data_IF_633525742710
#
_entry.id   IF_633525742710
#
_cell.length_a   1.000
_cell.length_b   1.000
_cell.length_c   1.000
_cell.angle_alpha   90.00
_cell.angle_beta   90.00
_cell.angle_gamma   90.00
#
_symmetry.space_group_name_H-M   'P 1'
#
loop_
_entity.id
_entity.type
_entity.pdbx_description
1 polymer ?
#
# COMPACT_ATOMS: atom_id res chain seq x y z
N UNK A 1 6.74 -15.10 3.93
CA UNK A 1 7.06 -13.82 4.01
C UNK A 1 5.55 -13.27 3.40
N UNK A 2 4.98 -13.55 3.91
CA UNK A 2 2.73 -12.84 3.38
C UNK A 2 2.66 -11.63 3.30
N UNK A 3 3.63 -10.70 4.04
CA UNK A 3 2.74 -9.31 4.00
C UNK A 3 3.81 -8.28 2.96
N UNK A 4 2.66 -7.21 3.01
CA UNK A 4 3.47 -6.02 1.94
C UNK A 4 4.35 -4.93 2.88
N UNK A 5 5.23 -5.04 1.73
CA UNK A 5 6.30 -4.09 2.46
C UNK A 5 6.02 -2.69 2.93
N UNK A 6 6.86 -2.10 4.37
CA UNK A 6 6.12 -1.18 5.31
C UNK A 6 6.21 0.10 3.97
N UNK A 7 4.93 0.65 3.68
CA UNK A 7 4.97 2.25 2.73
C UNK A 7 5.92 2.89 2.91
N UNK A 8 6.40 3.58 4.63
CA UNK A 8 6.97 4.12 4.96
C UNK A 8 8.46 4.33 4.64
N UNK A 9 8.75 2.87 4.48
CA UNK A 9 10.09 2.80 4.02
C UNK A 9 10.35 2.35 2.82
N UNK A 10 9.64 2.09 1.58
CA UNK A 10 9.37 1.63 0.31
C UNK A 10 9.68 3.05 -0.43
N UNK A 11 9.98 2.63 -1.71
CA UNK A 11 10.33 3.81 -2.87
C UNK A 11 9.46 3.38 -3.72
N UNK A 12 9.30 4.31 -4.89
CA UNK A 12 8.01 3.90 -6.12
C UNK A 12 8.99 5.18 -6.81
N UNK A 13 9.14 4.56 -8.69
CA UNK A 13 9.73 5.28 -9.46
C UNK A 13 9.16 5.17 -10.62
N UNK A 14 7.58 6.20 -11.04
CA UNK A 14 7.34 5.62 -12.23
C UNK A 14 7.88 6.13 -13.24
N UNK A 15 8.29 6.01 -14.30
CA UNK A 15 8.25 6.53 -15.58
C UNK A 15 7.66 6.48 -16.71
N UNK A 16 7.27 6.99 -17.31
CA UNK A 16 6.01 7.16 -18.46
C UNK A 16 6.17 7.89 -20.05
N UNK A 17 6.33 7.64 -20.78
CA UNK A 17 7.02 7.93 -22.19
C UNK A 17 5.77 8.18 -23.39
N UNK A 18 5.06 9.04 -23.57
CA UNK A 18 3.93 9.27 -24.43
C UNK A 18 4.38 9.49 -25.30
N UNK A 19 5.33 10.67 -25.67
CA UNK A 19 5.40 11.48 -26.65
C UNK A 19 6.69 11.50 -27.46
N UNK A 20 6.54 10.99 -28.41
CA UNK A 20 8.27 11.11 -29.42
C UNK A 20 8.29 11.43 -30.50
N UNK A 21 9.92 12.16 -30.59
CA UNK A 21 10.31 12.83 -32.25
C UNK A 21 10.59 11.82 -33.04
N UNK A 22 10.73 11.25 -33.11
CA UNK A 22 11.14 9.83 -33.76
C UNK A 22 10.35 8.77 -33.98
N UNK A 23 9.44 8.32 -32.68
CA UNK A 23 8.76 7.29 -32.59
C UNK A 23 7.30 7.32 -32.36
N UNK A 24 6.50 6.43 -32.65
CA UNK A 24 5.14 6.19 -32.40
C UNK A 24 4.64 7.09 -31.39
N UNK A 25 4.01 7.85 -31.00
CA UNK A 25 3.33 7.99 -29.85
C UNK A 25 2.59 7.33 -29.19
N UNK A 26 2.70 7.03 -27.77
CA UNK A 26 2.15 6.24 -27.01
C UNK A 26 1.62 6.91 -25.61
N UNK A 27 0.12 7.82 -25.85
CA UNK A 27 -0.06 8.40 -24.81
C UNK A 27 -1.30 7.72 -23.72
N UNK A 28 -1.13 6.59 -23.64
CA UNK A 28 -1.38 5.61 -22.50
C UNK A 28 -0.05 5.25 -22.19
N UNK A 29 1.34 5.65 -21.66
CA UNK A 29 1.82 5.55 -20.93
C UNK A 29 1.71 6.67 -19.72
N UNK A 30 1.68 8.29 -20.38
CA UNK A 30 1.02 9.01 -19.53
C UNK A 30 -0.02 8.49 -18.41
N UNK A 31 -0.91 8.10 -18.61
CA UNK A 31 -2.23 7.83 -17.81
C UNK A 31 -1.61 6.37 -17.15
N UNK A 32 -0.92 5.49 -17.34
CA UNK A 32 -0.65 4.37 -17.08
C UNK A 32 0.09 4.91 -15.48
N UNK A 33 1.29 5.89 -15.79
CA UNK A 33 1.99 6.42 -14.46
C UNK A 33 1.25 6.77 -13.93
N UNK A 34 0.24 8.11 -13.90
CA UNK A 34 -0.99 8.91 -12.66
C UNK A 34 -2.08 7.76 -12.31
N UNK A 35 -1.76 6.61 -12.83
CA UNK A 35 -3.41 5.94 -12.70
C UNK A 35 -2.34 4.81 -11.26
N UNK A 36 -1.44 4.56 -11.59
CA UNK A 36 -0.38 3.80 -10.67
C UNK A 36 0.00 4.50 -9.68
N UNK A 37 0.64 5.59 -9.34
CA UNK A 37 0.98 6.28 -8.91
C UNK A 37 -0.70 6.57 -7.50
N UNK A 38 -2.11 6.58 -7.85
CA UNK A 38 -3.04 6.87 -7.11
C UNK A 38 -3.42 5.68 -6.94
N UNK A 39 -3.29 4.47 -7.23
CA UNK A 39 -3.73 2.81 -6.78
C UNK A 39 -2.56 2.87 -5.46
N UNK A 40 -1.07 2.77 -5.71
CA UNK A 40 -0.09 2.53 -4.82
C UNK A 40 -0.30 3.44 -3.80
N UNK A 41 -0.47 4.84 -3.89
CA UNK A 41 -1.00 5.82 -2.52
C UNK A 41 -1.82 5.62 -1.70
N UNK A 42 -3.19 4.82 -2.08
CA UNK A 42 -4.14 4.71 -1.85
C UNK A 42 -3.91 3.47 -0.45
N UNK A 43 -4.52 4.17 0.87
CA UNK A 43 -4.10 3.21 1.85
C UNK A 43 -5.30 1.80 1.86
N UNK A 44 -5.73 2.02 0.95
CA UNK A 44 -6.40 0.05 0.76
C UNK A 44 -5.66 -0.46 -0.03
N UNK A 45 -4.79 -0.33 -0.45
CA UNK A 45 -4.04 -1.11 -1.65
C UNK A 45 -2.70 -0.78 -0.74
N UNK A 46 -1.77 0.15 -1.04
CA UNK A 46 -0.33 0.25 -0.44
C UNK A 46 -0.10 0.79 0.78
N UNK A 47 -0.49 2.09 0.14
CA UNK A 47 -0.66 3.29 1.10
C UNK A 47 1.14 4.20 1.08
N UNK A 48 1.45 4.00 0.08
CA UNK A 48 2.77 4.78 -0.47
C UNK A 48 2.81 6.09 -0.36
N UNK A 49 3.70 6.74 0.57
CA UNK A 49 3.46 8.31 0.84
C UNK A 49 4.01 8.83 -0.43
N UNK A 50 3.28 9.85 -0.60
CA UNK A 50 3.54 10.71 -1.96
C UNK A 50 4.56 10.98 -2.43
N UNK A 51 5.45 11.58 -1.44
CA UNK A 51 6.91 11.51 -1.16
C UNK A 51 7.64 10.84 -1.69
N UNK A 52 7.47 9.81 -1.34
CA UNK A 52 8.21 8.10 -1.60
C UNK A 52 7.81 7.37 -3.07
N UNK A 53 6.65 8.82 -4.27
CA UNK A 53 6.30 7.89 -5.39
C UNK A 53 6.69 9.16 -6.43
N UNK A 54 7.68 8.97 -7.04
CA UNK A 54 8.68 9.80 -8.10
C UNK A 54 7.88 9.69 -9.34
N UNK A 55 7.26 10.64 -10.04
CA UNK A 55 6.47 10.24 -11.29
C UNK A 55 7.45 10.68 -12.27
N UNK A 56 7.98 10.17 -13.11
CA UNK A 56 8.77 10.86 -14.25
C UNK A 56 7.76 10.74 -15.77
N UNK A 57 7.09 11.95 -16.44
CA UNK A 57 6.39 11.36 -17.54
C UNK A 57 7.46 12.32 -18.75
N UNK A 58 7.68 11.68 -19.78
CA UNK A 58 8.42 12.48 -20.11
C UNK A 58 9.87 12.97 -20.11
N UNK A 59 10.41 11.69 -19.63
CA UNK A 59 11.72 12.93 -19.47
C UNK A 59 12.63 13.13 -20.64
N UNK A 60 13.18 14.27 -20.84
CA UNK A 60 14.53 14.31 -21.46
C UNK A 60 15.38 13.93 -21.54
N UNK A 61 15.99 13.73 -20.38
CA UNK A 61 17.72 13.60 -20.21
C UNK A 61 17.36 11.84 -19.38
N UNK A 62 18.28 10.99 -20.07
CA UNK A 62 18.66 9.46 -19.24
C UNK A 62 19.24 9.96 -17.97
N UNK A 63 19.77 10.80 -17.99
CA UNK A 63 20.93 11.27 -16.26
C UNK A 63 19.90 11.71 -15.48
N UNK A 64 18.61 12.17 -15.60
CA UNK A 64 17.54 12.17 -14.78
C UNK A 64 16.60 11.07 -14.64
N UNK A 65 16.83 10.20 -15.04
CA UNK A 65 15.91 9.02 -15.10
C UNK A 65 17.10 7.84 -14.06
N UNK A 66 17.92 8.13 -14.18
CA UNK A 66 19.52 7.75 -13.62
C UNK A 66 19.65 7.83 -12.14
N UNK A 67 19.01 9.68 -12.13
CA UNK A 67 19.02 9.86 -10.47
C UNK A 67 18.28 9.84 -9.40
N UNK A 68 17.03 9.62 -10.40
CA UNK A 68 15.76 9.38 -9.74
C UNK A 68 15.56 7.62 -8.71
N UNK A 69 16.40 6.58 -10.38
CA UNK A 69 15.86 5.56 -9.73
C UNK A 69 17.24 5.42 -8.53
N UNK A 70 18.45 5.72 -8.51
CA UNK A 70 19.13 5.90 -7.98
C UNK A 70 18.92 6.79 -6.21
N UNK A 71 18.54 7.64 -6.21
CA UNK A 71 18.12 8.52 -5.08
C UNK A 71 17.37 7.41 -4.42
N UNK A 72 16.21 7.03 -5.31
CA UNK A 72 14.91 6.33 -4.38
C UNK A 72 15.94 4.90 -4.00
N UNK A 73 16.47 3.88 -4.67
CA UNK A 73 17.28 2.64 -4.39
C UNK A 73 18.14 3.00 -3.19
N UNK A 74 18.58 4.42 -2.56
CA UNK A 74 19.34 4.68 -1.99
C UNK A 74 18.70 5.22 -0.50
N UNK A 75 16.64 5.69 -0.83
CA UNK A 75 16.46 6.12 0.53
C UNK A 75 15.24 5.03 0.76
N UNK A 76 15.28 3.91 -0.07
CA UNK A 76 14.53 2.46 0.40
C UNK A 76 15.33 1.76 1.78
N UNK A 77 14.29 1.42 2.45
CA UNK A 77 14.84 0.88 4.09
C UNK A 77 14.73 -0.58 3.50
N UNK A 78 15.42 -1.45 4.48
CA UNK A 78 15.98 -2.32 4.06
C UNK A 78 14.64 -3.85 4.41
N UNK A 79 13.74 -3.78 4.63
CA UNK A 79 12.55 -4.08 5.09
C UNK A 79 11.16 -3.30 3.63
N UNK A 80 11.50 -2.47 3.65
CA UNK A 80 10.76 -1.94 2.41
C UNK A 80 11.09 -2.46 1.15
N UNK A 81 10.16 -1.91 0.29
CA UNK A 81 10.58 -2.28 -1.34
C UNK A 81 10.74 -1.09 -2.23
N UNK A 82 11.49 -1.71 -3.21
CA UNK A 82 11.95 -0.18 -4.04
C UNK A 82 11.66 -1.04 -5.74
N UNK A 83 10.15 -0.24 -5.85
CA UNK A 83 9.31 -0.88 -7.59
C UNK A 83 10.04 0.62 -8.57
N UNK A 84 10.29 0.04 -9.40
CA UNK A 84 10.69 0.55 -10.34
C UNK A 84 9.41 0.54 -12.02
N UNK A 85 9.00 0.83 -12.27
CA UNK A 85 8.24 0.78 -13.23
C UNK A 85 8.56 1.70 -14.79
N UNK A 86 8.57 0.99 -15.90
CA UNK A 86 8.51 1.79 -17.04
C UNK A 86 7.58 1.72 -18.00
N UNK A 87 6.75 2.70 -18.81
CA UNK A 87 6.17 2.59 -20.02
C UNK A 87 6.78 3.45 -20.84
N UNK A 88 6.65 2.79 -21.94
CA UNK A 88 7.16 3.18 -23.34
C UNK A 88 7.91 2.51 -24.69
N UNK A 89 8.60 2.62 -25.56
CA UNK A 89 9.59 2.15 -25.92
C UNK A 89 10.61 1.32 -25.63
N UNK A 90 10.80 -0.07 -25.94
CA UNK A 90 12.00 -0.09 -25.58
C UNK A 90 12.61 -0.76 -26.68
N UNK A 91 13.89 -0.20 -27.34
CA UNK A 91 14.57 -0.05 -28.45
C UNK A 91 16.48 -1.62 -27.84
N UNK A 92 16.06 -1.69 -28.69
CA UNK A 92 17.78 -2.49 -28.61
C UNK A 92 19.10 -2.45 -29.78
N UNK A 93 19.70 -2.03 -28.76
CA UNK A 93 21.20 -1.43 -29.61
C UNK A 93 22.12 -2.61 -30.47
N UNK A 94 21.91 -2.26 -31.70
CA UNK A 94 22.61 -3.53 -32.69
C UNK A 94 24.32 -4.02 -32.29
N UNK A 95 24.48 -3.26 -31.69
CA UNK A 95 26.45 -3.39 -31.18
C UNK A 95 26.26 -4.55 -30.01
N UNK A 96 25.70 -4.43 -29.07
CA UNK A 96 25.38 -5.46 -28.12
C UNK A 96 24.58 -5.90 -27.57
N UNK A 97 23.50 -5.84 -28.68
CA UNK A 97 21.79 -6.56 -27.60
C UNK A 97 21.33 -5.90 -26.47
N UNK A 98 21.99 -5.01 -25.89
CA UNK A 98 21.14 -4.07 -24.98
C UNK A 98 20.05 -3.54 -25.35
N UNK A 99 19.19 -3.89 -23.81
CA UNK A 99 18.02 -3.31 -24.07
C UNK A 99 18.09 -1.59 -23.26
N UNK A 100 17.63 -0.89 -24.25
CA UNK A 100 17.42 0.38 -24.11
C UNK A 100 16.09 1.33 -24.25
N UNK A 101 15.51 2.10 -22.78
CA UNK A 101 14.65 2.29 -22.75
C UNK A 101 14.34 3.50 -23.57
N UNK A 102 13.60 4.05 -24.25
CA UNK A 102 13.20 5.06 -25.58
C UNK A 102 12.57 6.33 -24.57
N UNK A 103 13.48 7.76 -24.69
CA UNK A 103 12.64 8.92 -24.48
C UNK A 103 12.61 9.37 -25.18
N UNK A 104 12.07 10.41 -25.24
CA UNK A 104 11.47 11.47 -26.13
C UNK A 104 12.48 11.90 -27.66
N UNK A 105 13.30 12.04 -27.11
CA UNK A 105 14.20 12.64 -28.34
C UNK A 105 15.22 11.54 -28.73
N UNK A 106 14.85 9.91 -28.49
CA UNK A 106 15.08 8.73 -28.96
C UNK A 106 15.59 8.29 -30.19
N UNK A 107 16.75 8.32 -31.08
CA UNK A 107 16.75 8.06 -32.38
C UNK A 107 16.74 6.12 -32.24
N UNK A 108 16.05 5.87 -32.90
CA UNK A 108 15.81 4.48 -33.20
C UNK A 108 17.29 3.83 -33.92
N UNK A 109 17.25 4.34 -34.98
CA UNK A 109 18.91 4.03 -35.34
C UNK A 109 20.38 4.45 -34.40
N UNK A 110 19.90 5.27 -33.29
CA UNK A 110 21.30 5.55 -32.32
C UNK A 110 20.68 5.41 -31.22
N UNK A 111 19.91 4.03 -30.48
CA UNK A 111 18.81 4.51 -29.42
C UNK A 111 20.17 4.69 -28.23
N UNK A 112 20.93 4.46 -28.39
CA UNK A 112 21.89 4.68 -26.47
C UNK A 112 22.66 6.41 -26.64
N UNK A 113 22.23 7.11 -27.62
CA UNK A 113 22.57 8.46 -27.12
C UNK A 113 21.55 9.40 -26.67
N UNK A 114 20.51 8.93 -26.94
CA UNK A 114 19.25 9.51 -26.13
C UNK A 114 18.50 8.63 -25.20
N UNK A 115 18.51 7.08 -24.91
CA UNK A 115 17.98 6.27 -24.20
C UNK A 115 18.27 5.97 -22.98
N UNK A 116 17.69 5.45 -22.27
CA UNK A 116 18.27 5.02 -20.75
C UNK A 116 18.69 3.66 -21.00
N UNK A 117 19.87 2.92 -20.89
CA UNK A 117 20.26 1.98 -20.70
C UNK A 117 19.88 0.60 -19.86
N UNK A 118 19.15 0.02 -19.92
CA UNK A 118 18.55 -1.04 -18.70
C UNK A 118 19.28 -1.52 -17.48
N UNK A 119 20.94 -1.85 -18.25
CA UNK A 119 21.48 -1.95 -17.34
C UNK A 119 21.97 -1.08 -15.80
N UNK A 120 21.38 0.85 -16.37
CA UNK A 120 21.66 1.83 -15.38
C UNK A 120 20.65 1.32 -14.32
N UNK A 121 19.60 0.96 -14.06
CA UNK A 121 18.31 0.50 -13.98
C UNK A 121 18.37 -0.86 -12.90
N UNK A 122 19.56 -1.58 -13.44
CA UNK A 122 19.69 -3.40 -13.16
C UNK A 122 20.57 -2.40 -11.70
N UNK A 123 22.28 -1.99 -12.29
CA UNK A 123 22.89 -1.86 -11.43
C UNK A 123 22.28 -0.60 -9.77
N UNK A 124 21.89 0.44 -10.50
CA UNK A 124 21.04 1.11 -9.20
C UNK A 124 19.97 0.11 -8.57
N UNK A 125 19.23 -0.83 -8.78
CA UNK A 125 18.32 -1.77 -8.06
C UNK A 125 19.22 -3.03 -7.47
N UNK A 126 20.47 -3.44 -8.06
CA UNK A 126 21.46 -4.04 -7.14
C UNK A 126 22.13 -3.29 -6.05
N UNK A 127 22.29 -2.15 -6.04
CA UNK A 127 23.41 -1.00 -5.38
C UNK A 127 22.70 -1.44 -3.95
N UNK A 128 20.95 -1.22 -3.82
CA UNK A 128 19.60 -0.87 -2.92
C UNK A 128 19.87 -2.18 -1.84
N UNK A 129 20.15 -1.52 -0.47
CA UNK A 129 20.20 -2.64 0.62
C UNK A 129 18.26 -2.64 0.86
N UNK A 130 17.53 -2.59 -0.25
CA UNK A 130 16.25 -3.02 -0.01
C UNK A 130 16.35 -4.99 0.01
N UNK A 131 16.02 -5.31 0.88
CA UNK A 131 15.41 -6.93 0.28
C UNK A 131 14.09 -7.54 -0.66
N UNK A 132 13.65 -6.38 -0.97
CA UNK A 132 12.39 -6.82 -2.04
C UNK A 132 12.45 -5.61 -3.04
N UNK A 133 12.71 -6.01 -4.65
CA UNK A 133 12.60 -5.34 -5.37
C UNK A 133 12.22 -5.90 -6.55
N UNK A 134 11.33 -5.04 -7.73
CA UNK A 134 10.49 -5.35 -8.36
C UNK A 134 10.65 -4.26 -9.39
N UNK A 135 11.03 -4.84 -10.55
CA UNK A 135 10.79 -4.04 -11.90
C UNK A 135 10.03 -4.21 -12.89
N UNK A 136 9.27 -3.49 -13.42
CA UNK A 136 8.27 -4.28 -13.92
C UNK A 136 8.60 -2.74 -15.63
N UNK A 137 8.60 -3.72 -16.19
CA UNK A 137 9.21 -2.99 -18.02
C UNK A 137 7.92 -3.22 -18.87
N UNK A 138 6.96 -1.98 -19.08
CA UNK A 138 5.76 -2.16 -19.94
C UNK A 138 6.08 -1.79 -21.31
N UNK A 139 7.24 -2.20 -21.97
CA UNK A 139 7.58 -2.24 -23.37
C UNK A 139 7.94 -3.61 -24.08
N UNK A 140 7.82 -3.29 -25.04
CA UNK A 140 8.38 -3.79 -26.71
C UNK A 140 9.67 -4.21 -26.57
N UNK A 141 10.81 -5.65 -26.79
CA UNK A 141 11.87 -5.38 -27.00
C UNK A 141 11.76 -5.34 -28.57
N UNK A 142 11.66 -4.47 -29.04
CA UNK A 142 11.84 -4.34 -30.32
C UNK A 142 13.00 -4.24 -31.37
N UNK A 143 13.41 -5.12 -31.17
CA UNK A 143 15.11 -5.25 -31.25
C UNK A 143 15.29 -6.75 -32.73
N UNK A 144 14.06 -6.67 -34.07
CA UNK A 144 14.57 -7.37 -35.21
C UNK A 144 12.78 -7.49 -36.44
N UNK A 145 12.84 -6.02 -36.78
CA UNK A 145 12.35 -5.88 -37.84
C UNK A 145 13.16 -6.15 -38.86
N UNK A 146 13.62 -7.05 -39.72
CA UNK A 146 14.61 -7.57 -40.35
C UNK A 146 15.75 -8.55 -40.53
N UNK A 147 16.03 -9.10 -39.69
CA UNK A 147 16.63 -10.35 -40.02
C UNK A 147 15.51 -11.94 -40.16
N UNK A 148 15.03 -12.18 -41.37
CA UNK A 148 14.91 -13.32 -41.56
C UNK A 148 15.69 -14.76 -41.47
N UNK A 149 15.89 -15.44 -41.13
CA UNK A 149 16.60 -16.78 -40.52
C UNK A 149 17.20 -17.11 -39.28
N UNK A 150 16.87 -18.12 -38.39
CA UNK A 150 17.57 -19.58 -38.22
C UNK A 150 18.53 -19.03 -36.94
N UNK A 151 18.06 -18.72 -35.76
CA UNK A 151 19.30 -18.74 -34.80
C UNK A 151 18.58 -18.61 -33.32
N UNK A 152 18.68 -19.13 -32.33
CA UNK A 152 18.22 -19.70 -31.00
C UNK A 152 18.34 -18.14 -30.47
N UNK A 153 17.20 -18.31 -29.49
CA UNK A 153 16.70 -17.31 -28.37
C UNK A 153 17.70 -16.75 -27.22
N UNK A 154 18.56 -16.01 -27.93
CA UNK A 154 19.93 -15.05 -26.85
C UNK A 154 19.26 -13.98 -26.39
N UNK A 155 18.29 -13.22 -27.14
CA UNK A 155 18.13 -11.41 -26.64
C UNK A 155 17.41 -11.64 -25.54
N UNK A 156 16.81 -12.32 -25.25
CA UNK A 156 15.79 -12.49 -23.63
C UNK A 156 16.38 -12.84 -22.98
N UNK A 157 17.00 -14.08 -23.25
CA UNK A 157 18.14 -15.10 -22.24
C UNK A 157 19.20 -13.39 -21.68
N UNK A 158 19.51 -12.82 -22.30
CA UNK A 158 20.55 -12.07 -22.06
C UNK A 158 20.26 -10.75 -20.65
N UNK A 159 19.19 -10.52 -21.06
CA UNK A 159 18.59 -9.25 -20.23
C UNK A 159 18.14 -9.83 -18.85
N UNK A 160 17.92 -11.38 -18.84
CA UNK A 160 17.53 -11.86 -17.36
C UNK A 160 18.38 -12.45 -16.59
N UNK A 161 19.37 -13.32 -17.60
CA UNK A 161 20.37 -13.78 -16.68
C UNK A 161 21.40 -12.79 -15.85
N UNK A 162 21.30 -11.53 -16.03
CA UNK A 162 21.68 -10.57 -15.46
C UNK A 162 20.92 -10.05 -14.34
N UNK A 163 20.09 -10.24 -13.98
CA UNK A 163 18.99 -9.98 -13.19
C UNK A 163 19.84 -11.01 -11.48
N UNK A 164 21.10 -10.28 -10.86
CA UNK A 164 22.05 -10.96 -10.15
C UNK A 164 21.98 -10.82 -8.74
N UNK A 165 20.62 -9.81 -8.26
CA UNK A 165 20.90 -9.68 -6.86
C UNK A 165 19.58 -10.77 -6.12
N UNK A 166 19.76 -11.05 -5.10
CA UNK A 166 18.76 -11.80 -4.60
C UNK A 166 17.21 -11.20 -4.26
N UNK A 167 16.20 -11.29 -4.76
CA UNK A 167 14.64 -11.01 -3.77
C UNK A 167 14.47 -9.60 -5.06
N UNK A 168 15.21 -10.52 -6.19
CA UNK A 168 14.86 -8.94 -7.31
C UNK A 168 13.31 -9.75 -8.40
N UNK A 169 12.41 -9.37 -8.74
CA UNK A 169 11.60 -9.73 -9.49
C UNK A 169 11.11 -8.91 -10.90
N UNK A 170 11.84 -9.57 -12.42
CA UNK A 170 11.37 -8.53 -13.06
C UNK A 170 10.43 -9.04 -13.96
N UNK A 171 9.59 -8.40 -14.31
CA UNK A 171 8.21 -8.31 -15.20
C UNK A 171 8.25 -7.55 -16.52
N UNK A 172 8.67 -8.42 -17.72
CA UNK A 172 8.31 -7.68 -19.01
C UNK A 172 6.89 -7.75 -19.40
N UNK A 173 5.93 -6.77 -20.38
CA UNK A 173 4.72 -7.10 -20.87
C UNK A 173 4.64 -7.77 -22.30
N UNK A 174 5.91 -8.07 -23.17
CA UNK A 174 5.74 -8.82 -24.41
C UNK A 174 6.83 -8.91 -24.47
N UNK A 175 7.24 -10.07 -25.00
CA UNK A 175 8.55 -10.72 -26.08
C UNK A 175 8.98 -10.10 -27.03
N UNK A 176 9.89 -10.03 -27.63
CA UNK A 176 11.51 -9.26 -28.43
C UNK A 176 10.84 -8.97 -29.75
N UNK A 177 9.29 -9.41 -30.33
CA UNK A 177 8.93 -9.43 -31.52
C UNK A 177 7.81 -8.46 -31.89
N UNK A 178 7.11 -7.84 -31.09
CA UNK A 178 5.95 -7.18 -31.13
C UNK A 178 5.90 -5.40 -30.20
N UNK A 179 4.89 -4.59 -31.01
CA UNK A 179 4.80 -3.54 -30.32
C UNK A 179 4.18 -3.21 -29.09
N UNK A 180 4.30 -3.00 -27.92
CA UNK A 180 3.33 -2.63 -27.17
C UNK A 180 2.59 -2.25 -27.37
N UNK A 181 1.23 -2.57 -27.28
CA UNK A 181 0.35 -2.05 -27.87
C UNK A 181 -1.34 -1.49 -26.88
N UNK A 182 -1.11 -0.06 -27.57
CA UNK A 182 -2.37 1.09 -26.29
C UNK A 182 -3.52 0.06 -27.26
N UNK A 183 -4.27 -0.85 -26.87
CA UNK A 183 -5.16 -0.96 -27.90
C UNK A 183 -5.93 0.10 -28.45
N UNK A 184 -6.75 0.38 -29.48
CA UNK A 184 -7.54 1.70 -29.99
C UNK A 184 -8.76 1.71 -29.00
N UNK A 185 -9.17 2.98 -28.47
CA UNK A 185 -9.60 3.22 -27.61
C UNK A 185 -9.87 2.96 -26.30
N UNK A 186 -8.93 2.30 -25.82
CA UNK A 186 -8.28 1.99 -24.21
C UNK A 186 -7.76 2.98 -24.20
N UNK A 187 -7.47 3.33 -22.74
CA UNK A 187 -6.56 4.34 -21.76
C UNK A 187 -5.55 4.23 -21.58
N UNK A 188 -5.32 2.64 -21.30
CA UNK A 188 -3.85 2.06 -20.83
C UNK A 188 -3.33 1.13 -21.88
N UNK A 189 -1.87 0.99 -21.80
CA UNK A 189 -1.21 -0.15 -22.80
C UNK A 189 -2.35 -1.36 -22.32
N UNK A 190 -2.35 -2.69 -22.95
CA UNK A 190 -2.38 -3.86 -23.12
C UNK A 190 -2.46 -4.42 -21.31
N UNK A 191 -0.91 -4.25 -21.18
CA UNK A 191 0.01 -4.87 -19.94
C UNK A 191 -0.76 -4.34 -18.77
N UNK A 192 -0.23 -3.15 -18.44
CA UNK A 192 -0.86 -2.31 -17.36
C UNK A 192 -2.09 -1.88 -17.63
N UNK A 193 -3.45 -2.33 -18.38
CA UNK A 193 -4.73 -1.91 -18.26
C UNK A 193 -5.08 -3.04 -17.43
N UNK A 194 -4.69 -4.13 -17.45
CA UNK A 194 -4.96 -5.44 -17.04
C UNK A 194 -4.73 -5.58 -15.39
N UNK A 195 -3.07 -4.98 -15.34
CA UNK A 195 -2.93 -4.85 -13.83
C UNK A 195 -3.57 -4.00 -13.38
N UNK A 196 -4.13 -2.70 -13.47
CA UNK A 196 -5.13 -1.18 -13.15
C UNK A 196 -6.40 -2.06 -12.55
N UNK A 197 -6.79 -2.82 -13.52
CA UNK A 197 -8.17 -3.58 -12.98
C UNK A 197 -7.76 -4.79 -12.18
N UNK A 198 -6.62 -5.22 -11.68
CA UNK A 198 -6.10 -6.56 -11.19
C UNK A 198 -6.35 -5.71 -9.65
N UNK A 199 -5.35 -4.10 -9.31
CA UNK A 199 -4.95 -3.54 -8.80
C UNK A 199 -6.74 -3.14 -7.99
N UNK A 200 -7.48 -2.66 -8.53
CA UNK A 200 -8.39 -2.12 -8.51
C UNK A 200 -10.00 -2.88 -7.91
N UNK A 201 -9.78 -3.94 -8.71
CA UNK A 201 -11.16 -5.23 -8.75
C UNK A 201 -10.23 -5.93 -7.36
N UNK A 202 -9.11 -6.57 -7.46
CA UNK A 202 -8.64 -7.72 -6.25
C UNK A 202 -9.37 -9.04 -7.07
N UNK A 203 -8.46 -9.80 -6.43
CA UNK A 203 -8.43 -10.95 -6.80
C UNK A 203 -9.35 -11.85 -6.26
N UNK A 204 -10.24 -12.75 -6.60
CA UNK A 204 -11.28 -13.29 -6.27
C UNK A 204 -11.16 -14.77 -6.70
N UNK A 205 -10.01 -15.99 -6.04
CA UNK A 205 -10.36 -16.72 -6.78
C UNK A 205 -11.39 -18.03 -6.73
N UNK A 206 -12.16 -19.05 -7.20
CA UNK A 206 -13.08 -19.84 -7.34
C UNK A 206 -13.11 -20.34 -6.26
N UNK A 207 -14.43 -20.70 -5.81
CA UNK A 207 -13.79 -21.79 -4.41
C UNK A 207 -13.66 -23.17 -5.10
N UNK A 208 -12.64 -23.96 -4.12
CA UNK A 208 -12.93 -23.71 -3.21
C UNK A 208 -11.46 -23.05 -2.02
N UNK A 209 -10.86 -22.36 -3.12
CA UNK A 209 -9.68 -21.49 -3.06
C UNK A 209 -10.26 -20.10 -2.14
N UNK A 210 -9.36 -19.97 -0.58
CA UNK A 210 -9.62 -18.66 0.28
C UNK A 210 -8.88 -17.28 -1.18
N UNK A 211 -9.87 -16.55 -0.97
CA UNK A 211 -9.33 -14.99 -1.28
C UNK A 211 -8.08 -14.68 -0.48
N UNK A 212 -6.59 -14.90 -1.37
CA UNK A 212 -5.65 -14.37 -0.11
C UNK A 212 -5.63 -13.09 -0.01
N UNK A 213 -4.83 -12.20 1.30
CA UNK A 213 -4.95 -11.08 1.69
C UNK A 213 -3.97 -9.97 0.59
N UNK A 214 -3.17 -10.24 0.70
CA UNK A 214 -2.02 -9.90 -0.62
C UNK A 214 -1.97 -10.33 -2.10
N UNK A 215 -1.53 -9.82 -2.79
CA UNK A 215 -1.35 -9.85 -4.24
C UNK A 215 0.09 -10.04 -4.43
N UNK A 216 1.05 -11.47 -4.64
CA UNK A 216 2.12 -11.50 -4.96
C UNK A 216 2.44 -11.37 -6.00
N UNK A 217 4.04 -10.83 -6.37
CA UNK A 217 4.08 -11.04 -7.84
C UNK A 217 3.56 -11.71 -9.08
N UNK A 218 4.22 -12.98 -8.13
CA UNK A 218 3.61 -14.17 -8.67
C UNK A 218 2.49 -14.45 -9.51
N UNK A 219 1.68 -13.91 -8.32
CA UNK A 219 0.04 -13.51 -8.00
C UNK A 219 -0.59 -13.06 -9.49
N UNK A 220 -0.28 -11.52 -9.31
CA UNK A 220 -0.74 -10.54 -10.41
C UNK A 220 0.08 -11.20 -11.95
N UNK A 221 1.26 -11.31 -11.82
CA UNK A 221 1.67 -11.79 -13.10
C UNK A 221 1.13 -12.97 -13.76
N UNK A 222 0.60 -13.82 -12.66
CA UNK A 222 -0.25 -15.13 -13.30
C UNK A 222 -1.83 -14.67 -13.72
N UNK A 223 -2.23 -13.68 -13.22
CA UNK A 223 -3.56 -13.43 -13.33
C UNK A 223 -3.58 -12.19 -14.53
N UNK A 224 -2.89 -11.36 -14.87
CA UNK A 224 -2.94 -10.35 -15.61
C UNK A 224 -2.11 -10.91 -17.27
N UNK A 225 -0.99 -12.12 -17.06
CA UNK A 225 -0.93 -13.13 -17.91
C UNK A 225 -2.29 -13.78 -19.02
N UNK A 226 -3.20 -14.49 -17.83
CA UNK A 226 -4.67 -15.41 -18.39
C UNK A 226 -5.02 -13.83 -18.94
N UNK A 227 -5.68 -12.60 -18.07
CA UNK A 227 -6.34 -12.07 -18.80
C UNK A 227 -6.17 -11.45 -20.54
N UNK A 228 -4.51 -11.14 -20.66
CA UNK A 228 -3.81 -10.91 -21.82
C UNK A 228 -4.08 -11.90 -22.80
N UNK A 229 -4.01 -13.17 -22.55
CA UNK A 229 -4.26 -14.20 -23.33
C UNK A 229 -5.25 -14.48 -23.85
N UNK A 230 -6.59 -14.29 -23.09
CA UNK A 230 -7.98 -14.30 -23.17
C UNK A 230 -8.17 -13.06 -24.49
N UNK A 231 -7.63 -12.37 -24.26
CA UNK A 231 -7.93 -11.26 -25.16
C UNK A 231 -6.99 -10.92 -26.50
N UNK A 232 -6.17 -12.31 -26.43
CA UNK A 232 -5.48 -12.30 -27.81
C UNK A 232 -4.15 -11.02 -27.75
N UNK A 233 -3.56 -10.73 -26.46
CA UNK A 233 -2.42 -10.46 -26.43
C UNK A 233 -1.46 -11.30 -26.19
N UNK A 234 -0.08 -10.43 -26.14
CA UNK A 234 1.19 -11.49 -26.22
C UNK A 234 1.28 -11.61 -24.58
N UNK A 235 1.76 -12.58 -24.29
CA UNK A 235 2.45 -13.37 -23.03
C UNK A 235 3.16 -11.99 -22.32
N UNK A 236 2.63 -11.22 -21.35
CA UNK A 236 3.92 -10.84 -20.08
C UNK A 236 5.19 -11.97 -20.11
N UNK A 237 6.05 -11.54 -19.56
CA UNK A 237 7.54 -12.26 -19.24
C UNK A 237 7.48 -12.60 -17.28
N UNK A 238 7.86 -13.19 -16.55
CA UNK A 238 8.25 -12.59 -15.48
C UNK A 238 9.51 -13.77 -15.36
N UNK A 239 10.67 -12.94 -14.80
CA UNK A 239 12.13 -13.64 -13.71
C UNK A 239 11.78 -13.10 -12.73
N UNK A 240 12.33 -14.31 -11.51
CA UNK A 240 12.42 -14.00 -10.13
C UNK A 240 13.91 -14.42 -9.80
N UNK A 241 14.71 -14.56 -9.30
CA UNK A 241 15.60 -14.95 -8.04
C UNK A 241 14.99 -14.87 -6.87
N UNK A 242 15.75 -16.47 -6.64
CA UNK A 242 15.14 -16.58 -4.90
C UNK A 242 13.66 -16.18 -4.58
N UNK A 243 13.50 -15.28 -3.79
CA UNK A 243 11.74 -15.14 -2.98
C UNK A 243 11.53 -14.02 -4.29
N UNK A 244 12.07 -13.79 -4.76
CA UNK A 244 11.33 -12.20 -5.85
C UNK A 244 9.90 -12.94 -5.86
N UNK A 245 9.29 -13.90 -6.72
CA UNK A 245 8.18 -14.53 -6.95
C UNK A 245 7.09 -13.84 -6.25
N UNK A 246 7.72 -13.97 -4.60
CA UNK A 246 6.82 -14.62 -3.28
C UNK A 246 6.62 -12.94 -3.00
N UNK A 247 7.01 -11.82 -3.21
CA UNK A 247 7.31 -10.47 -2.71
C UNK A 247 5.73 -10.29 -3.16
N UNK A 248 4.87 -9.71 -1.66
CA UNK A 248 3.54 -9.74 -1.70
C UNK A 248 3.65 -8.16 -1.81
N UNK A 249 3.23 -7.22 -3.39
CA UNK A 249 3.51 -6.00 -3.72
C UNK A 249 2.54 -4.97 -3.22
N UNK A 250 1.25 -5.41 -2.88
CA UNK A 250 0.12 -4.81 -2.84
C UNK A 250 -1.34 -5.86 -1.68
N UNK A 251 -1.74 -4.90 -1.15
CA UNK A 251 -2.84 -6.28 -0.54
C UNK A 251 -3.90 -6.32 -1.55
N UNK A 252 -4.85 -7.52 -1.62
CA UNK A 252 -5.87 -7.73 -2.59
C UNK A 252 -7.19 -6.83 -2.07
N UNK A 253 -7.13 -5.87 -2.99
CA UNK A 253 -8.84 -4.99 -2.62
C UNK A 253 -9.99 -6.22 -2.60
N UNK A 254 -9.88 -7.50 -3.36
CA UNK A 254 -11.06 -8.16 -3.16
C UNK A 254 -11.04 -8.74 -1.86
N UNK A 255 -10.10 -9.15 -1.05
CA UNK A 255 -9.85 -9.63 0.40
C UNK A 255 -11.02 -8.98 1.45
N UNK A 256 -11.41 -9.57 2.07
CA UNK A 256 -12.53 -9.65 3.34
C UNK A 256 -12.15 -9.24 3.92
N UNK A 257 -12.55 -7.59 3.65
CA UNK A 257 -11.87 -6.48 4.93
C UNK A 257 -13.08 -6.48 6.37
N UNK A 258 -12.65 -6.88 7.15
CA UNK A 258 -13.25 -6.77 8.25
C UNK A 258 -13.07 -5.43 8.88
N UNK A 259 -13.40 -4.30 8.49
CA UNK A 259 -13.06 -2.75 9.28
C UNK A 259 -13.87 -2.91 10.61
N UNK A 260 -12.86 -3.47 11.55
CA UNK A 260 -13.33 -2.83 12.90
C UNK A 260 -13.12 -1.83 13.44
N UNK A 261 -12.36 -0.61 12.73
CA UNK A 261 -12.87 0.92 13.68
C UNK A 261 -13.73 1.18 13.81
N UNK A 262 -14.08 1.45 15.58
CA UNK A 262 -15.40 1.96 15.57
C UNK A 262 -16.29 0.99 16.69
N UNK A 263 -14.88 -0.92 16.27
CA UNK A 263 -15.79 -1.82 17.27
C UNK A 263 -14.88 -1.66 18.86
N UNK A 264 -15.76 -2.87 19.54
CA UNK A 264 -15.10 -2.23 21.17
C UNK A 264 -14.73 -4.60 21.09
N UNK A 265 -13.75 -4.46 21.17
CA UNK A 265 -13.23 -5.74 21.37
C UNK A 265 -12.95 -5.96 22.33
N UNK A 266 -12.85 -7.61 22.90
CA UNK A 266 -12.81 -7.65 24.42
C UNK A 266 -12.38 -9.28 24.52
N UNK A 267 -11.20 -9.28 25.52
CA UNK A 267 -10.05 -10.22 25.81
C UNK A 267 -10.99 -12.12 26.64
N UNK A 268 -11.03 -12.51 25.92
CA UNK A 268 -11.47 -13.97 25.81
C UNK A 268 -10.97 -14.57 27.43
N UNK A 269 -11.72 -15.20 28.06
CA UNK A 269 -11.32 -15.64 29.55
C UNK A 269 -9.62 -16.16 30.11
N UNK A 270 -9.89 -17.24 28.38
CA UNK A 270 -8.21 -18.09 28.68
C UNK A 270 -7.19 -16.91 28.54
N UNK A 271 -7.26 -16.07 27.37
CA UNK A 271 -6.17 -15.26 27.27
C UNK A 271 -5.42 -14.57 28.04
N UNK A 272 -4.41 -14.95 28.33
CA UNK A 272 -3.35 -14.16 29.36
C UNK A 272 -2.50 -13.43 28.22
N UNK A 273 -2.93 -11.81 28.71
CA UNK A 273 -1.42 -11.37 27.61
C UNK A 273 -1.58 -9.91 28.80
N UNK A 274 -0.58 -8.98 28.83
CA UNK A 274 -0.18 -8.05 29.89
C UNK A 274 -0.94 -6.83 29.48
N UNK A 275 -0.78 -6.35 28.38
CA UNK A 275 -1.81 -5.67 27.46
C UNK A 275 -3.49 -5.66 27.37
N UNK A 276 -3.42 -6.98 26.82
CA UNK A 276 -5.12 -7.33 26.59
C UNK A 276 -5.74 -8.46 27.68
N UNK A 277 -5.40 -8.79 28.63
CA UNK A 277 -5.61 -10.09 29.71
C UNK A 277 -6.72 -9.17 30.40
N UNK A 278 -7.92 -9.87 30.20
CA UNK A 278 -9.24 -9.36 30.88
C UNK A 278 -9.77 -7.94 30.20
N UNK A 279 -9.47 -7.64 29.70
CA UNK A 279 -9.69 -6.00 29.02
C UNK A 279 -10.57 -5.36 27.74
N UNK A 280 -11.40 -4.85 27.66
CA UNK A 280 -11.83 -4.08 25.95
C UNK A 280 -11.34 -3.22 25.82
N UNK A 281 -11.24 -3.13 24.15
CA UNK A 281 -10.61 -2.73 23.75
C UNK A 281 -11.34 -1.87 22.43
N UNK A 282 -11.42 -0.04 22.21
CA UNK A 282 -11.90 0.67 21.22
C UNK A 282 -10.82 -0.22 19.95
N UNK A 283 -11.33 -0.57 18.48
CA UNK A 283 -10.49 0.25 17.87
C UNK A 283 -10.57 1.53 17.06
N UNK A 284 -9.40 2.46 16.90
CA UNK A 284 -10.06 3.48 16.20
C UNK A 284 -9.69 3.20 14.85
N UNK A 285 -8.68 3.01 14.64
CA UNK A 285 -8.06 2.79 12.96
C UNK A 285 -7.85 1.41 12.88
N UNK A 286 -8.38 0.71 11.91
CA UNK A 286 -7.81 -0.81 10.91
C UNK A 286 -8.13 -0.42 10.08
N UNK A 287 -6.94 -0.98 9.36
CA UNK A 287 -6.64 -0.42 7.80
C UNK A 287 -5.67 -1.82 7.65
N UNK A 288 -5.06 -2.46 6.54
CA UNK A 288 -3.97 -3.27 5.68
C UNK A 288 -2.65 -3.19 6.28
N UNK A 289 -2.40 -1.47 6.62
CA UNK A 289 -1.09 -1.63 7.21
C UNK A 289 -1.42 -1.96 9.13
N UNK A 290 -2.39 -2.55 9.33
CA UNK A 290 -2.62 -2.64 10.94
C UNK A 290 -3.94 -2.16 11.31
N UNK A 291 -3.74 -1.75 12.93
CA UNK A 291 -5.02 -1.33 13.54
C UNK A 291 -4.15 -0.96 15.01
N UNK A 292 -4.67 0.23 15.32
CA UNK A 292 -4.47 0.78 16.50
C UNK A 292 -6.32 1.11 17.51
N UNK A 293 -5.79 1.30 18.68
CA UNK A 293 -7.10 0.74 19.53
C UNK A 293 -6.66 1.44 20.90
N UNK A 294 -7.62 1.82 21.85
CA UNK A 294 -7.45 2.24 23.22
C UNK A 294 -8.20 1.52 24.23
N UNK A 295 -7.50 0.74 25.45
CA UNK A 295 -7.76 -0.17 26.44
C UNK A 295 -8.91 0.80 27.04
N UNK A 296 -10.25 0.40 26.80
CA UNK A 296 -11.75 1.14 27.59
C UNK A 296 -11.94 0.92 29.10
N UNK A 297 -11.13 0.17 29.67
CA UNK A 297 -11.79 -0.63 30.77
C UNK A 297 -10.23 -0.13 32.27
N UNK A 298 -9.71 0.37 31.81
CA UNK A 298 -8.65 1.19 32.13
C UNK A 298 -8.19 2.33 32.56
N UNK A 299 -8.68 2.19 34.55
CA UNK A 299 -8.38 4.07 34.89
C UNK A 299 -6.59 4.03 34.83
N UNK A 300 -6.60 4.77 34.94
CA UNK A 300 -5.24 5.93 35.32
C UNK A 300 -4.87 6.63 35.98
N UNK A 301 -5.91 7.38 36.44
CA UNK A 301 -5.98 8.47 37.34
C UNK A 301 -6.57 9.61 37.41
N UNK A 302 -6.10 10.40 37.91
CA UNK A 302 -6.76 11.74 38.19
C UNK A 302 -6.35 12.33 36.36
N UNK A 303 -6.96 13.55 35.98
CA UNK A 303 -6.46 14.25 34.74
C UNK A 303 -5.05 14.98 34.91
N UNK A 304 -4.42 15.13 34.24
CA UNK A 304 -2.97 15.87 34.77
C UNK A 304 -3.36 17.30 34.93
N UNK A 305 -2.60 17.97 35.01
CA UNK A 305 -2.43 19.33 35.74
C UNK A 305 -2.46 20.60 34.57
N UNK A 306 -1.94 19.84 33.59
CA UNK A 306 -1.90 20.80 32.23
C UNK A 306 -3.19 20.32 31.37
N UNK A 307 -4.03 19.30 31.60
CA UNK A 307 -5.14 18.99 30.84
C UNK A 307 -5.67 20.59 30.63
N UNK A 308 -6.44 20.80 29.54
CA UNK A 308 -7.03 22.22 29.43
C UNK A 308 -8.00 22.18 30.42
N UNK A 309 -8.62 22.99 31.32
CA UNK A 309 -10.14 23.18 32.20
C UNK A 309 -11.07 23.72 31.43
N UNK A 310 -11.30 23.89 30.43
CA UNK A 310 -12.38 24.56 29.53
C UNK A 310 -12.98 23.57 29.02
N UNK A 311 -12.13 22.02 28.73
CA UNK A 311 -13.12 21.14 28.60
C UNK A 311 -13.73 19.76 29.21
N UNK A 312 -12.84 19.87 30.38
CA UNK A 312 -13.63 19.10 31.32
C UNK A 312 -15.16 18.89 31.47
N UNK A 313 -16.00 19.91 31.42
CA UNK A 313 -17.30 19.71 30.80
C UNK A 313 -17.97 19.28 30.03
N UNK A 314 -17.05 18.72 28.93
CA UNK A 314 -17.31 17.57 28.01
C UNK A 314 -17.61 16.29 28.09
N UNK A 315 -16.28 16.05 29.51
CA UNK A 315 -15.81 14.64 29.61
C UNK A 315 -16.94 13.99 30.61
N UNK A 316 -16.86 12.86 30.23
CA UNK A 316 -18.54 11.94 30.65
C UNK A 316 -17.70 11.20 31.71
N UNK A 317 -18.61 11.37 33.09
CA UNK A 317 -18.07 10.18 33.75
C UNK A 317 -17.70 8.66 34.21
N UNK A 318 -16.87 8.04 34.74
CA UNK A 318 -15.95 8.96 35.63
C UNK A 318 -15.22 10.07 34.81
N UNK A 319 -14.78 10.93 35.36
CA UNK A 319 -13.69 12.35 34.67
C UNK A 319 -12.70 12.35 35.17
N UNK A 320 -11.81 10.91 34.68
CA UNK A 320 -10.02 11.02 34.42
C UNK A 320 -9.51 10.09 33.43
N UNK A 321 -8.31 9.95 33.63
CA UNK A 321 -7.72 9.53 32.64
C UNK A 321 -7.70 8.22 32.33
N UNK A 322 -7.16 6.98 31.58
CA UNK A 322 -7.56 6.08 31.26
C UNK A 322 -6.29 5.64 29.98
N UNK A 323 -5.74 4.62 30.83
CA UNK A 323 -4.53 3.96 30.40
C UNK A 323 -5.01 3.40 28.88
N UNK A 324 -4.89 3.88 28.07
CA UNK A 324 -5.17 3.76 26.28
C UNK A 324 -4.05 1.88 25.76
N UNK A 325 -3.10 2.29 26.60
CA UNK A 325 -2.14 1.07 25.87
C UNK A 325 -0.55 1.81 26.31
N UNK A 326 0.52 0.76 25.67
CA UNK A 326 1.86 1.19 26.09
C UNK A 326 2.94 1.69 25.22
N UNK A 327 2.24 1.90 24.01
CA UNK A 327 2.58 2.97 23.10
C UNK A 327 2.40 4.33 22.95
N UNK A 328 3.31 5.40 23.18
CA UNK A 328 3.07 6.80 22.95
C UNK A 328 2.12 7.84 24.17
N UNK A 329 3.07 7.11 25.20
CA UNK A 329 2.36 7.32 26.67
C UNK A 329 2.45 8.87 27.21
N UNK A 330 3.20 9.88 25.99
CA UNK A 330 3.52 10.99 25.41
C UNK A 330 2.45 12.04 25.49
N UNK A 331 1.52 11.14 24.61
CA UNK A 331 0.61 12.28 24.48
C UNK A 331 -1.15 11.91 24.69
N UNK A 332 -2.12 12.61 24.44
CA UNK A 332 -3.58 12.21 24.77
C UNK A 332 -4.36 11.81 23.58
N UNK A 333 -4.84 10.36 23.87
CA UNK A 333 -6.12 10.23 22.41
C UNK A 333 -7.60 10.92 23.52
N UNK A 334 -8.23 12.14 23.05
CA UNK A 334 -9.45 12.08 23.34
C UNK A 334 -10.50 11.48 22.35
N UNK A 335 -11.51 10.31 22.64
CA UNK A 335 -12.19 9.93 21.78
C UNK A 335 -13.34 10.73 22.37
N UNK A 336 -14.25 11.07 21.37
CA UNK A 336 -15.57 11.82 21.49
C UNK A 336 -16.33 10.96 20.54
N UNK A 337 -18.02 11.16 21.22
CA UNK A 337 -18.81 10.87 20.51
C UNK A 337 -20.19 12.31 20.30
N UNK A 338 -20.32 12.31 19.14
CA UNK A 338 -21.03 13.39 18.64
C UNK A 338 -22.64 13.34 19.14
N UNK A 339 -23.62 14.32 19.08
CA UNK A 339 -24.80 14.06 18.95
C UNK A 339 -25.16 13.92 17.94
N UNK A 340 -26.58 12.81 18.41
CA UNK A 340 -27.24 12.83 17.14
C UNK A 340 -27.96 14.19 15.90
N UNK A 341 -27.31 14.30 14.69
CA UNK A 341 -27.59 15.39 13.93
C UNK A 341 -26.91 16.62 13.34
N UNK A 342 -25.72 16.33 14.72
CA UNK A 342 -24.83 17.47 14.90
C UNK A 342 -23.70 17.25 13.85
N UNK A 343 -23.54 18.85 13.60
CA UNK A 343 -22.58 19.07 12.29
C UNK A 343 -21.23 18.79 12.94
N UNK A 344 -20.20 17.75 11.99
CA UNK A 344 -19.36 17.57 12.44
C UNK A 344 -17.94 18.80 12.63
N UNK A 345 -17.35 18.72 13.62
CA UNK A 345 -16.29 20.11 14.10
C UNK A 345 -15.28 20.04 12.67
N UNK A 346 -14.87 20.67 12.61
CA UNK A 346 -13.54 20.72 11.98
C UNK A 346 -11.88 19.72 12.67
N UNK A 347 -12.40 19.84 13.70
CA UNK A 347 -10.89 19.05 15.00
C UNK A 347 -11.47 17.51 14.87
N UNK A 348 -13.00 17.10 14.58
CA UNK A 348 -13.52 16.01 14.67
C UNK A 348 -12.93 14.89 13.49
N UNK A 349 -11.64 14.12 13.96
CA UNK A 349 -11.74 12.66 12.87
C UNK A 349 -12.14 11.62 13.12
N UNK A 350 -13.04 11.43 11.91
CA UNK A 350 -14.57 10.06 11.93
C UNK A 350 -13.47 9.01 12.57
N UNK A 351 -14.48 7.86 13.09
CA UNK A 351 -14.06 6.58 13.43
C UNK A 351 -14.72 5.93 12.57
N UNK A 352 -16.07 5.91 12.97
CA UNK A 352 -17.58 5.15 12.92
C UNK A 352 -18.84 6.31 13.29
N UNK A 353 -19.65 6.51 12.10
CA UNK A 353 -20.68 7.45 12.65
C UNK A 353 -20.63 8.42 13.27
N UNK A 354 -21.16 8.66 14.75
CA UNK A 354 -20.68 9.61 15.35
C UNK A 354 -19.36 9.65 16.60
N UNK A 355 -19.22 8.29 16.27
CA UNK A 355 -17.80 8.11 17.54
C UNK A 355 -16.47 8.57 16.36
N UNK A 356 -15.70 9.18 17.14
CA UNK A 356 -14.35 9.18 16.65
C UNK A 356 -13.46 10.13 17.44
N UNK A 357 -12.13 10.84 16.92
CA UNK A 357 -11.16 11.85 17.92
C UNK A 357 -11.57 12.89 17.76
N UNK A 358 -10.91 13.68 19.08
CA UNK A 358 -10.89 15.29 18.79
C UNK A 358 -9.58 15.81 19.09
N UNK A 359 -9.52 16.43 18.65
CA UNK A 359 -8.40 17.50 18.60
C UNK A 359 -8.66 19.01 20.08
N UNK A 360 -8.07 18.59 20.99
CA UNK A 360 -7.89 20.01 21.72
C UNK A 360 -7.18 21.04 21.61
N UNK A 361 -7.98 21.57 20.17
CA UNK A 361 -7.28 23.11 20.18
C UNK A 361 -8.39 24.25 20.22
N UNK A 362 -8.23 25.00 20.69
CA UNK A 362 -8.83 26.40 20.47
C UNK A 362 -10.16 26.13 21.72
N UNK A 363 -11.34 26.93 21.18
CA UNK A 363 -12.73 27.50 22.35
C UNK A 363 -13.81 25.66 22.34
N UNK A 364 -13.70 25.26 23.70
CA UNK A 364 -14.71 24.10 23.69
C UNK A 364 -16.12 24.51 23.27
N UNK A 365 -16.55 25.78 23.33
CA UNK A 365 -17.65 26.71 22.93
C UNK A 365 -18.07 25.79 21.52
N UNK A 366 -17.27 25.90 20.70
CA UNK A 366 -17.10 25.79 19.60
C UNK A 366 -18.20 24.46 18.74
N UNK A 367 -17.84 23.76 19.72
CA UNK A 367 -17.88 22.39 19.81
C UNK A 367 -19.49 21.79 20.61
N UNK A 368 -19.36 22.50 22.08
CA UNK A 368 -20.13 22.19 23.13
C UNK A 368 -21.82 21.91 22.53
N UNK A 369 -22.15 22.05 21.79
CA UNK A 369 -23.49 21.69 21.01
C UNK A 369 -23.10 19.97 19.98
N UNK A 370 -22.34 20.14 19.39
CA UNK A 370 -22.12 18.66 18.79
C UNK A 370 -21.43 18.06 19.63
N UNK A 371 -21.01 17.69 20.72
CA UNK A 371 -20.42 16.77 21.68
C UNK A 371 -21.60 16.48 22.60
N UNK A 372 -21.80 14.86 22.14
CA UNK A 372 -22.28 14.03 23.57
C UNK A 372 -21.83 13.92 24.82
N UNK A 373 -20.22 13.09 23.88
CA UNK A 373 -19.31 12.62 25.50
C UNK A 373 -18.04 12.81 24.87
N UNK A 374 -17.15 13.16 25.84
CA UNK A 374 -15.64 12.73 25.91
C UNK A 374 -14.76 12.09 26.34
N UNK A 375 -13.80 10.82 26.24
CA UNK A 375 -13.06 10.39 27.09
C UNK A 375 -11.67 10.76 26.97
N UNK A 376 -10.61 10.86 27.82
CA UNK A 376 -9.20 10.78 27.61
C UNK A 376 -8.29 9.72 28.00
N UNK A 377 -7.57 9.23 26.84
CA UNK A 377 -6.62 8.02 27.04
C UNK A 377 -5.26 8.64 26.90
N UNK A 378 -4.42 8.03 27.54
CA UNK A 378 -2.99 8.06 27.25
C UNK A 378 -2.16 6.59 26.71
N UNK A 379 -1.61 6.90 26.13
CA UNK A 379 -0.70 5.32 24.91
C UNK A 379 -2.19 5.36 24.59
N UNK A 380 -1.83 4.21 23.39
CA UNK A 380 -2.50 3.33 22.78
C UNK A 380 -2.45 1.60 22.47
N UNK A 381 -2.75 1.06 21.70
CA UNK A 381 -2.30 -0.22 21.63
C UNK A 381 -2.61 -0.09 20.27
N UNK A 382 -0.97 -0.95 19.52
CA UNK A 382 -0.62 -0.90 18.23
C UNK A 382 -0.82 -2.38 17.39
N UNK A 383 -1.21 -2.73 16.52
CA UNK A 383 -0.86 -4.20 16.08
C UNK A 383 -0.45 -3.63 14.88
N UNK A 384 0.57 -5.42 13.84
CA UNK A 384 0.81 -4.98 12.92
C UNK A 384 -0.19 -5.45 11.82
N UNK A 385 -0.09 -5.46 10.67
CA UNK A 385 -0.88 -5.67 9.38
C UNK A 385 -1.31 -7.48 9.71
N UNK A 386 -2.87 -7.77 9.52
CA UNK A 386 -2.95 -9.20 9.71
C UNK A 386 -3.17 -9.61 11.37
N UNK A 387 -2.55 -8.77 12.55
CA UNK A 387 -2.09 -9.12 13.61
C UNK A 387 -3.39 -9.47 14.41
N UNK A 388 -4.31 -8.36 14.26
CA UNK A 388 -5.19 -8.04 14.70
C UNK A 388 -6.51 -8.98 13.91
N UNK A 389 -6.56 -9.45 13.12
CA UNK A 389 -6.78 -10.42 12.68
C UNK A 389 -6.89 -11.65 13.57
N UNK A 390 -5.40 -12.10 13.14
CA UNK A 390 -4.76 -13.39 14.23
C UNK A 390 -6.15 -13.52 15.51
N UNK A 391 -5.43 -12.90 16.76
CA UNK A 391 -5.75 -12.37 17.79
C UNK A 391 -7.61 -13.22 17.46
N UNK A 392 -8.40 -12.29 16.59
CA UNK A 392 -9.85 -12.81 16.55
C UNK A 392 -9.81 -14.03 15.90
N UNK A 393 -9.37 -14.67 14.80
CA UNK A 393 -9.57 -16.11 14.61
C UNK A 393 -9.15 -17.28 15.46
N UNK A 394 -7.79 -16.65 16.34
CA UNK A 394 -7.87 -17.64 17.50
C UNK A 394 -8.83 -17.67 18.19
N UNK A 395 -10.02 -16.69 18.55
CA UNK A 395 -10.93 -16.43 19.48
C UNK A 395 -10.41 -15.63 20.91
N UNK A 396 -8.72 -15.00 20.45
CA UNK A 396 -8.07 -14.48 21.43
C UNK A 396 -8.75 -12.96 22.14
N UNK A 397 -9.29 -12.14 20.95
CA UNK A 397 -10.31 -11.66 21.09
C UNK A 397 -11.48 -11.89 20.50
N UNK A 398 -12.53 -10.69 21.06
CA UNK A 398 -13.79 -11.38 20.99
C UNK A 398 -14.67 -9.79 20.32
N UNK A 399 -15.32 -9.60 19.33
CA UNK A 399 -16.12 -8.27 18.60
C UNK A 399 -17.36 -8.50 19.69
N UNK A 400 -17.13 -7.36 20.39
CA UNK A 400 -18.71 -6.90 21.29
C UNK A 400 -19.93 -6.79 19.72
N UNK A 401 -20.92 -6.95 20.00
CA UNK A 401 -22.33 -7.10 19.33
C UNK A 401 -22.94 -5.59 19.65
N UNK A 402 -22.61 -5.12 20.57
CA UNK A 402 -22.81 -4.21 21.57
C UNK A 402 -22.38 -2.67 20.82
N UNK A 403 -23.27 -1.29 21.24
CA UNK A 403 -22.96 -0.23 20.75
C UNK A 403 -21.08 0.44 21.03
N UNK A 404 -20.96 1.66 19.97
CA UNK A 404 -19.77 1.88 20.31
C UNK A 404 -20.07 3.12 22.11
N UNK A 405 -20.78 3.24 22.47
CA UNK A 405 -21.44 3.63 23.91
C UNK A 405 -20.72 3.12 25.12
N UNK A 406 -20.51 2.19 24.82
CA UNK A 406 -20.07 1.15 25.79
C UNK A 406 -18.64 2.03 26.17
N UNK A 407 -17.88 2.78 25.46
CA UNK A 407 -16.78 3.00 25.61
C UNK A 407 -17.13 4.15 26.81
N UNK A 408 -17.92 4.79 26.82
CA UNK A 408 -18.44 5.99 27.99
C UNK A 408 -19.31 5.43 28.91
N UNK A 409 -19.09 3.99 29.14
CA UNK A 409 -19.69 3.41 30.47
C UNK A 409 -19.53 4.66 32.11
N UNK A 410 -20.45 4.26 32.98
CA UNK A 410 -19.62 4.77 34.10
C UNK A 410 -18.90 3.58 35.22
N UNK A 411 -18.90 2.70 34.56
CA UNK A 411 -18.10 1.66 34.89
C UNK A 411 -17.14 1.08 34.68
N UNK A 412 -15.82 1.56 34.20
CA UNK A 412 -15.22 0.95 32.96
C UNK A 412 -14.64 -0.62 33.56
N UNK A 413 -14.13 -0.28 34.78
CA UNK A 413 -13.93 -1.28 35.48
C UNK A 413 -14.58 -2.73 35.60
N UNK A 414 -15.89 -2.87 35.35
CA UNK A 414 -16.77 -3.92 35.22
C UNK A 414 -17.16 -4.12 33.55
N UNK A 415 -16.34 -3.56 32.55
CA UNK A 415 -16.94 -3.64 31.69
C UNK A 415 -17.33 -5.16 30.93
N UNK A 416 -15.81 -5.09 30.98
CA UNK A 416 -15.47 -6.70 30.68
C UNK A 416 -16.00 -7.98 31.12
N UNK A 417 -15.87 -7.75 32.28
CA UNK A 417 -17.12 -8.52 33.32
C UNK A 417 -18.75 -9.06 32.43
N UNK A 418 -19.07 -7.93 32.16
CA UNK A 418 -20.56 -7.39 31.32
C UNK A 418 -20.10 -7.82 30.13
N UNK A 419 -19.30 -7.47 29.67
CA UNK A 419 -19.11 -7.88 28.20
C UNK A 419 -19.19 -9.75 27.85
N UNK A 420 -18.66 -10.06 28.77
CA UNK A 420 -19.10 -11.58 28.79
C UNK A 420 -20.21 -12.30 28.71
N UNK A 421 -20.93 -11.76 30.33
CA UNK A 421 -22.00 -12.16 30.93
C UNK A 421 -23.25 -12.16 29.43
N UNK A 422 -23.07 -10.79 28.54
CA UNK A 422 -23.68 -10.34 27.74
C UNK A 422 -23.74 -11.71 26.32
N UNK A 423 -23.29 -12.91 26.80
CA UNK A 423 -23.02 -13.93 25.62
C UNK A 423 -24.34 -14.88 25.38
#
# INVERSE_FOLDING_TARGET
MSDVADPAGSQVVLIGVSAYRRLAELPAARRNVTDLRDLLSSEDLWGVPAENCHVLVDPEDPAEVSRAIRRAAAATERDGLLLVYFAGHGLVDADDDNLILGLPGCDPEVPYERGVPYEWIRRAVADTRARRRVVILDCCYSGRAGAEMGGDSTGTDAVADKAEAEGTCLLVSAPANRPAMAPRGETHTAFTGELIRLLRDGLRPPPPEATPPALSVHTIWRTVRRAMLRRGFERPEMRARDAGAEICLVHNAAAPRRNLAGSVLYAAPWFVDEDLGQRAVLVLRHNQTGALGVCITQPAGELPGDFPAAWRPLLRNPVMLFHGGPVAQDGYIVVTLLRAGATKPLRFSPVRDRLGTMHLSGNPEDVTDSVDAMRVFVGYLGWRAGELEEYLDRGALIASRHSSRQVFTERPGELWQSLQAGR
#
